data_IF_957851096033
#
_entry.id   IF_957851096033
#
_cell.length_a   1.000
_cell.length_b   1.000
_cell.length_c   1.000
_cell.angle_alpha   90.00
_cell.angle_beta   90.00
_cell.angle_gamma   90.00
#
_symmetry.space_group_name_H-M   'P 1'
#
loop_
_entity.id
_entity.type
_entity.pdbx_description
1 polymer ?
#
# COMPACT_ATOMS: atom_id res chain seq x y z
N UNK A 1 -2.83 -19.88 -61.84
CA UNK A 1 -2.97 -18.70 -61.22
C UNK A 1 -3.11 -18.65 -60.22
N UNK A 2 -1.78 -18.21 -59.31
CA UNK A 2 -2.50 -18.81 -58.03
C UNK A 2 -2.26 -17.29 -57.37
N UNK A 3 -3.75 -17.25 -56.79
CA UNK A 3 -4.18 -16.13 -56.17
C UNK A 3 -3.00 -16.07 -54.40
N UNK A 4 -2.35 -15.05 -55.07
CA UNK A 4 -1.67 -14.12 -53.67
C UNK A 4 -2.68 -13.55 -52.67
N UNK A 5 -3.09 -14.35 -51.64
CA UNK A 5 -4.09 -13.71 -50.62
C UNK A 5 -3.24 -12.96 -50.06
N UNK A 6 -3.47 -11.53 -49.94
CA UNK A 6 -2.26 -10.34 -49.45
C UNK A 6 -2.56 -10.54 -48.12
N UNK A 7 -0.75 -10.79 -48.07
CA UNK A 7 -0.91 -11.20 -45.86
C UNK A 7 -1.16 -9.92 -45.33
N UNK A 8 -2.22 -10.13 -44.86
CA UNK A 8 -3.02 -9.06 -44.28
C UNK A 8 -2.02 -8.58 -43.22
N UNK A 9 -1.30 -7.39 -42.46
CA UNK A 9 -0.72 -7.03 -41.82
C UNK A 9 -1.51 -7.49 -40.73
N UNK A 10 -0.91 -7.92 -39.67
CA UNK A 10 -1.38 -8.70 -38.15
C UNK A 10 -1.82 -7.61 -37.40
N UNK A 11 -1.02 -6.38 -37.62
CA UNK A 11 -1.45 -5.24 -36.84
C UNK A 11 -2.43 -4.63 -37.04
N UNK A 12 -3.36 -4.50 -38.58
CA UNK A 12 -4.39 -4.02 -39.47
C UNK A 12 -5.34 -4.65 -38.44
N UNK A 13 -5.25 -5.85 -38.64
CA UNK A 13 -6.08 -7.03 -38.24
C UNK A 13 -6.82 -6.84 -36.64
N UNK A 14 -5.84 -6.42 -35.73
CA UNK A 14 -5.98 -6.50 -34.69
C UNK A 14 -7.02 -5.23 -34.28
N UNK A 15 -6.66 -3.83 -35.43
CA UNK A 15 -7.30 -2.15 -35.14
C UNK A 15 -8.72 -2.23 -35.75
N UNK A 16 -8.71 -3.54 -36.23
CA UNK A 16 -10.51 -4.13 -37.11
C UNK A 16 -11.02 -4.93 -36.47
N UNK A 17 -10.75 -5.26 -35.99
CA UNK A 17 -11.50 -6.21 -34.43
C UNK A 17 -12.67 -5.40 -34.05
N UNK A 18 -14.30 -5.88 -34.56
CA UNK A 18 -15.53 -5.46 -34.18
C UNK A 18 -15.39 -5.97 -32.71
N UNK A 19 -15.67 -5.45 -31.74
CA UNK A 19 -15.67 -6.22 -30.34
C UNK A 19 -17.29 -6.01 -29.98
N UNK A 20 -18.35 -6.92 -29.87
CA UNK A 20 -20.16 -6.17 -29.39
C UNK A 20 -20.04 -5.93 -28.32
N UNK A 21 -20.87 -4.69 -28.29
CA UNK A 21 -20.94 -3.97 -27.29
C UNK A 21 -21.54 -5.25 -26.02
N UNK A 22 -22.82 -5.86 -26.32
CA UNK A 22 -23.00 -7.07 -25.37
C UNK A 22 -21.82 -7.25 -24.69
N UNK A 23 -20.75 -8.14 -25.59
CA UNK A 23 -19.49 -8.90 -24.73
C UNK A 23 -18.73 -7.74 -23.76
N UNK A 24 -18.76 -6.59 -24.14
CA UNK A 24 -17.74 -5.59 -23.08
C UNK A 24 -18.65 -5.46 -21.90
N UNK A 25 -19.75 -5.41 -22.13
CA UNK A 25 -21.64 -5.32 -20.83
C UNK A 25 -21.39 -6.53 -20.37
N UNK A 26 -21.37 -7.40 -20.75
CA UNK A 26 -21.30 -9.25 -20.12
C UNK A 26 -19.59 -8.84 -19.35
N UNK A 27 -18.59 -8.88 -20.05
CA UNK A 27 -17.51 -8.67 -18.78
C UNK A 27 -17.63 -7.71 -17.94
N UNK A 28 -18.03 -6.06 -18.29
CA UNK A 28 -18.05 -5.20 -17.16
C UNK A 28 -19.10 -5.91 -15.97
N UNK A 29 -20.22 -6.47 -16.55
CA UNK A 29 -20.99 -7.28 -15.66
C UNK A 29 -20.73 -8.05 -14.90
N UNK A 30 -19.39 -8.83 -15.32
CA UNK A 30 -18.83 -10.14 -14.13
C UNK A 30 -17.82 -9.48 -13.53
N UNK A 31 -17.48 -8.02 -13.57
CA UNK A 31 -16.42 -7.52 -13.01
C UNK A 31 -17.05 -6.85 -11.89
N UNK A 32 -18.49 -6.24 -12.61
CA UNK A 32 -19.65 -5.39 -11.17
C UNK A 32 -19.92 -6.40 -10.33
N UNK A 33 -20.04 -7.77 -10.66
CA UNK A 33 -20.90 -8.84 -9.69
C UNK A 33 -19.25 -8.97 -8.30
N UNK A 34 -18.68 -8.80 -8.71
CA UNK A 34 -17.12 -9.05 -8.19
C UNK A 34 -16.75 -7.96 -6.78
N UNK A 35 -16.89 -6.86 -7.60
CA UNK A 35 -16.97 -5.23 -6.92
C UNK A 35 -17.85 -5.53 -6.30
N UNK A 36 -19.25 -5.97 -6.07
CA UNK A 36 -20.47 -5.31 -5.48
C UNK A 36 -19.98 -6.01 -4.39
N UNK A 37 -19.79 -7.84 -4.40
CA UNK A 37 -19.12 -8.40 -3.18
C UNK A 37 -17.97 -7.95 -1.98
N UNK A 38 -17.67 -7.21 -2.98
CA UNK A 38 -15.73 -7.06 -2.26
C UNK A 38 -16.56 -5.32 -1.61
N UNK A 39 -17.09 -4.56 -2.26
CA UNK A 39 -17.78 -3.27 -1.34
C UNK A 39 -18.66 -3.42 -0.42
N UNK A 40 -19.73 -4.32 -0.77
CA UNK A 40 -20.84 -4.22 -0.03
C UNK A 40 -21.16 -5.95 0.66
N UNK A 41 -20.69 -6.93 0.54
CA UNK A 41 -20.46 -8.00 1.27
C UNK A 41 -20.28 -7.51 2.44
N UNK A 42 -20.68 -9.19 3.37
CA UNK A 42 -21.12 -9.20 5.16
C UNK A 42 -18.96 -8.83 5.34
N UNK A 43 -18.48 -8.41 6.35
CA UNK A 43 -17.02 -8.66 6.27
C UNK A 43 -17.17 -9.53 7.35
N UNK A 44 -16.60 -10.99 7.54
CA UNK A 44 -16.31 -12.02 8.19
C UNK A 44 -15.48 -11.49 9.48
N UNK A 45 -15.21 -10.76 9.41
CA UNK A 45 -14.06 -10.02 10.65
C UNK A 45 -13.41 -9.21 9.30
N UNK A 46 -12.18 -9.15 10.22
CA UNK A 46 -10.90 -8.91 9.60
C UNK A 46 -9.80 -9.92 9.14
N UNK A 47 -9.13 -9.57 7.64
CA UNK A 47 -8.17 -10.35 7.04
C UNK A 47 -7.20 -11.29 8.49
N UNK A 48 -7.42 -12.25 8.26
CA UNK A 48 -5.91 -13.22 9.16
C UNK A 48 -4.88 -12.33 9.15
N UNK A 49 -4.06 -12.68 10.20
CA UNK A 49 -3.42 -11.14 10.57
C UNK A 49 -3.51 -10.01 10.71
N UNK A 50 -4.40 -9.06 10.68
CA UNK A 50 -4.75 -8.25 11.50
C UNK A 50 -4.60 -7.71 12.79
N UNK A 51 -5.21 -8.84 13.25
CA UNK A 51 -4.62 -8.74 14.90
C UNK A 51 -3.46 -8.65 15.42
N UNK A 52 -2.68 -9.71 15.06
CA UNK A 52 -1.41 -9.97 15.25
C UNK A 52 -0.26 -8.42 14.60
N UNK A 53 -0.79 -8.04 13.43
CA UNK A 53 -0.06 -6.45 12.95
C UNK A 53 -0.62 -5.23 13.33
N UNK A 54 -1.98 -4.98 14.14
CA UNK A 54 -2.30 -3.96 14.98
C UNK A 54 -1.60 -3.96 15.92
N UNK A 55 -1.24 -5.15 16.60
CA UNK A 55 -0.71 -5.06 18.33
C UNK A 55 0.71 -4.75 18.07
N UNK A 56 1.42 -4.86 17.36
CA UNK A 56 2.85 -4.51 16.57
C UNK A 56 2.46 -2.97 16.28
N UNK A 57 1.88 -2.56 15.44
CA UNK A 57 1.64 -1.42 14.93
C UNK A 57 1.38 -0.35 16.67
N UNK A 58 0.53 -0.96 17.37
CA UNK A 58 0.09 0.00 18.72
C UNK A 58 1.53 -0.10 19.41
N UNK A 59 2.27 -1.51 19.81
CA UNK A 59 2.99 -0.81 20.45
C UNK A 59 4.31 -0.43 19.94
N UNK A 60 4.51 -0.16 18.66
CA UNK A 60 4.94 1.00 18.14
C UNK A 60 4.88 2.67 18.21
N UNK A 61 3.43 2.74 18.04
CA UNK A 61 3.06 4.05 18.16
C UNK A 61 3.36 4.74 19.56
N UNK A 62 3.21 3.62 20.72
CA UNK A 62 3.33 4.13 22.32
C UNK A 62 4.54 3.83 22.08
N UNK A 63 5.32 2.95 22.01
CA UNK A 63 6.65 3.62 22.23
C UNK A 63 7.79 4.87 21.41
N UNK A 64 7.10 4.89 20.44
CA UNK A 64 7.53 5.96 19.73
C UNK A 64 7.05 7.92 20.14
N UNK A 65 5.81 7.59 21.08
CA UNK A 65 5.17 8.49 21.69
C UNK A 65 5.95 8.94 23.10
N UNK A 66 6.08 7.87 23.41
CA UNK A 66 7.05 7.90 24.62
C UNK A 66 8.16 8.38 24.56
N UNK A 67 8.95 7.71 23.64
CA UNK A 67 10.21 7.99 23.54
C UNK A 67 10.75 9.91 23.21
N UNK A 68 9.49 10.03 22.53
CA UNK A 68 9.69 11.23 22.00
C UNK A 68 8.82 12.10 22.43
N UNK A 69 8.81 12.32 23.53
CA UNK A 69 7.21 13.21 24.85
C UNK A 69 8.29 14.61 24.88
N UNK A 70 9.40 14.01 25.49
CA UNK A 70 10.35 15.42 25.27
C UNK A 70 11.08 16.25 23.87
N UNK A 71 9.90 15.90 23.20
CA UNK A 71 10.48 16.46 22.08
C UNK A 71 9.67 17.41 21.47
N UNK A 72 10.08 18.14 20.67
CA UNK A 72 9.44 19.48 20.32
C UNK A 72 8.09 18.78 19.23
N UNK A 73 7.65 19.69 18.90
CA UNK A 73 6.53 19.21 18.26
C UNK A 73 6.28 18.88 16.48
N UNK A 74 7.12 19.53 16.17
CA UNK A 74 7.76 19.67 14.71
C UNK A 74 8.10 18.77 14.49
N UNK A 75 9.08 17.90 15.51
CA UNK A 75 10.07 16.87 15.58
C UNK A 75 8.96 15.89 15.57
N UNK A 76 8.14 15.36 16.38
CA UNK A 76 7.28 14.45 16.48
C UNK A 76 6.29 14.41 15.37
N UNK A 77 5.88 15.27 14.39
CA UNK A 77 5.22 15.75 13.09
C UNK A 77 5.78 14.81 12.53
N UNK A 78 7.72 15.29 12.19
CA UNK A 78 8.16 14.95 11.19
C UNK A 78 8.88 13.13 11.04
N UNK A 79 8.55 13.13 12.76
CA UNK A 79 8.54 11.53 12.86
C UNK A 79 6.80 11.10 12.49
N UNK A 80 6.33 11.72 12.34
CA UNK A 80 4.64 11.36 12.42
C UNK A 80 4.40 10.28 14.01
N UNK A 81 4.71 10.98 14.96
CA UNK A 81 4.11 10.55 16.38
C UNK A 81 3.71 11.46 16.82
N UNK A 82 2.22 11.29 17.59
CA UNK A 82 1.75 12.45 18.42
C UNK A 82 1.94 12.20 19.74
N UNK A 83 1.08 12.89 20.67
CA UNK A 83 1.73 12.87 21.74
C UNK A 83 0.44 11.76 22.42
N UNK A 84 1.30 11.07 23.67
CA UNK A 84 1.36 9.66 24.21
C UNK A 84 -0.22 9.69 24.80
N UNK A 85 -1.16 10.58 25.11
CA UNK A 85 -2.44 10.32 25.45
C UNK A 85 -3.16 10.27 23.69
N UNK A 86 -3.47 10.75 23.22
CA UNK A 86 -3.79 10.50 21.89
C UNK A 86 -3.39 9.31 21.52
N UNK A 87 -2.01 9.08 21.00
CA UNK A 87 -1.82 7.66 20.78
C UNK A 87 -2.31 6.50 21.75
N UNK A 88 -2.51 6.89 22.76
CA UNK A 88 -3.54 5.48 23.77
C UNK A 88 -4.52 5.63 23.36
N UNK A 89 -5.75 7.17 22.70
CA UNK A 89 -6.87 7.31 22.56
C UNK A 89 -6.93 6.38 20.96
N UNK A 90 -6.41 6.30 20.48
CA UNK A 90 -6.11 5.47 18.76
C UNK A 90 -5.78 3.88 19.36
N UNK A 91 -4.92 3.91 19.69
CA UNK A 91 -5.09 2.09 20.21
C UNK A 91 -6.42 1.86 21.20
N UNK A 92 -6.56 2.33 21.64
CA UNK A 92 -7.55 2.01 22.45
C UNK A 92 -9.04 1.85 21.54
N UNK A 93 -9.14 2.48 20.46
CA UNK A 93 -10.27 2.96 19.30
C UNK A 93 -9.68 1.70 18.33
N UNK A 94 -8.73 0.86 18.09
CA UNK A 94 -8.28 0.15 17.25
C UNK A 94 -8.20 -1.66 18.32
N UNK A 95 -8.49 -1.31 19.52
CA UNK A 95 -8.24 -2.70 20.02
C UNK A 95 -9.81 -2.99 19.64
N UNK A 96 -10.78 -1.67 20.87
CA UNK A 96 -12.11 -2.19 20.63
C UNK A 96 -12.76 -2.71 19.46
N UNK A 97 -12.34 -2.22 17.99
CA UNK A 97 -13.02 -2.56 17.02
C UNK A 97 -12.43 -4.54 16.88
N UNK A 98 -11.47 -4.59 17.09
CA UNK A 98 -11.09 -5.96 16.86
C UNK A 98 -11.70 -6.61 17.86
N UNK A 99 -11.84 -6.66 19.17
CA UNK A 99 -12.89 -7.00 20.23
C UNK A 99 -14.25 -7.29 20.07
N UNK A 100 -15.09 -6.18 19.03
CA UNK A 100 -16.04 -5.93 19.02
C UNK A 100 -16.76 -7.34 18.15
N UNK A 101 -15.78 -7.75 17.91
CA UNK A 101 -16.19 -9.02 16.59
C UNK A 101 -16.19 -10.54 17.45
N UNK A 102 -15.78 -10.56 18.78
CA UNK A 102 -16.29 -11.75 19.79
C UNK A 102 -15.34 -12.38 19.58
N UNK A 103 -14.28 -13.15 18.31
CA UNK A 103 -13.16 -13.47 18.79
C UNK A 103 -11.19 -13.21 18.80
N UNK A 104 -11.51 -12.14 19.70
CA UNK A 104 -9.85 -11.73 20.02
C UNK A 104 -9.27 -12.74 20.87
N UNK A 105 -8.12 -13.03 20.28
CA UNK A 105 -6.97 -13.19 21.53
C UNK A 105 -7.02 -12.33 22.96
N UNK A 106 -6.61 -13.59 23.58
CA UNK A 106 -6.46 -13.02 25.44
C UNK A 106 -4.93 -12.06 25.28
N UNK A 107 -4.18 -11.91 24.26
CA UNK A 107 -2.73 -10.95 24.41
C UNK A 107 -3.59 -9.52 23.89
N UNK A 108 -4.90 -9.52 23.02
CA UNK A 108 -5.44 -8.66 22.52
C UNK A 108 -6.53 -7.90 23.79
N UNK A 109 -6.82 -8.99 24.92
CA UNK A 109 -7.51 -8.21 25.53
C UNK A 109 -6.56 -7.83 26.80
N UNK A 110 -5.67 -8.32 27.20
CA UNK A 110 -4.54 -7.54 28.15
C UNK A 110 -4.02 -6.70 28.22
N UNK A 111 -4.02 -6.32 26.26
CA UNK A 111 -3.37 -5.01 25.77
C UNK A 111 -4.56 -4.00 26.17
N UNK A 112 -5.32 -4.29 25.68
CA UNK A 112 -6.82 -3.05 25.89
C UNK A 112 -6.93 -2.61 27.34
N UNK A 113 -6.70 -3.65 27.90
CA UNK A 113 -7.26 -3.63 29.60
C UNK A 113 -6.12 -2.84 30.24
N UNK A 114 -4.54 -3.16 29.88
CA UNK A 114 -3.59 -2.39 30.05
C UNK A 114 -3.42 -0.61 30.02
N UNK A 115 -4.10 -0.61 28.51
CA UNK A 115 -3.42 0.73 28.34
C UNK A 115 -5.01 1.45 28.30
N UNK A 116 -6.23 0.87 28.49
CA UNK A 116 -7.03 1.24 29.08
C UNK A 116 -7.30 2.07 30.89
N UNK A 117 -6.05 0.79 31.44
CA UNK A 117 -5.86 1.32 33.01
C UNK A 117 -4.66 2.66 32.76
N UNK A 118 -3.89 2.74 32.32
CA UNK A 118 -2.87 3.47 31.78
C UNK A 118 -3.57 4.81 31.87
N UNK A 119 -4.34 5.06 30.40
CA UNK A 119 -4.97 6.05 30.14
C UNK A 119 -6.48 6.52 30.89
N UNK A 120 -6.58 6.03 32.10
CA UNK A 120 -7.34 6.32 33.40
C UNK A 120 -6.97 6.71 34.27
N UNK A 121 -5.23 6.44 34.39
CA UNK A 121 -4.22 6.73 35.75
C UNK A 121 -5.11 5.75 36.32
N UNK A 122 -5.13 4.30 36.69
CA UNK A 122 -5.48 3.38 37.38
C UNK A 122 -4.14 1.98 37.57
N UNK A 123 -4.02 1.58 38.35
CA UNK A 123 -3.00 0.98 38.99
C UNK A 123 -3.06 -0.65 38.42
N UNK A 124 -2.46 -0.70 37.46
CA UNK A 124 -2.20 -1.27 36.26
C UNK A 124 -2.30 -3.34 36.51
N UNK A 125 -1.62 -3.22 37.72
CA UNK A 125 -1.75 -4.70 38.08
C UNK A 125 -2.75 -5.19 38.77
N UNK A 126 -3.29 -4.60 39.52
CA UNK A 126 -4.53 -4.29 39.74
C UNK A 126 -5.76 -4.68 38.87
N UNK A 127 -5.83 -3.72 38.17
CA UNK A 127 -6.88 -4.02 37.50
C UNK A 127 -6.91 -5.13 36.22
N UNK A 128 -5.57 -5.14 36.09
CA UNK A 128 -5.57 -6.47 35.16
C UNK A 128 -5.90 -7.69 35.40
N UNK A 129 -5.60 -8.06 36.91
CA UNK A 129 -5.84 -9.23 37.85
C UNK A 129 -7.47 -9.36 38.17
N UNK A 130 -8.24 -8.15 38.09
CA UNK A 130 -9.51 -8.20 38.55
C UNK A 130 -10.62 -8.63 36.76
N UNK A 131 -9.66 -7.56 35.92
CA UNK A 131 -10.62 -8.00 34.42
C UNK A 131 -10.73 -9.09 34.25
N UNK A 132 -9.03 -9.85 34.29
CA UNK A 132 -8.78 -10.92 33.46
C UNK A 132 -9.15 -12.54 34.03
N UNK A 133 -9.81 -12.32 35.66
CA UNK A 133 -10.20 -13.28 36.11
C UNK A 133 -9.49 -14.61 36.29
N UNK A 134 -7.75 -14.08 36.36
CA UNK A 134 -7.03 -15.29 36.08
C UNK A 134 -6.82 -16.12 34.57
N UNK A 135 -7.18 -15.20 33.79
CA UNK A 135 -7.25 -16.24 32.22
C UNK A 135 -6.21 -15.05 31.60
N UNK A 136 -4.93 -14.52 32.20
CA UNK A 136 -3.70 -14.17 31.64
C UNK A 136 -2.96 -14.94 30.85
N UNK A 137 -2.48 -14.28 29.97
CA UNK A 137 -1.36 -15.22 29.38
C UNK A 137 0.47 -14.45 29.79
N UNK A 138 0.28 -13.51 30.17
CA UNK A 138 1.33 -13.00 30.99
C UNK A 138 1.95 -13.46 32.11
N UNK A 139 2.91 -14.00 32.74
CA UNK A 139 4.12 -14.09 33.48
C UNK A 139 4.73 -13.02 33.66
N UNK A 140 4.96 -13.06 35.25
CA UNK A 140 5.64 -12.01 36.28
C UNK A 140 7.22 -11.90 35.90
N UNK A 141 7.94 -13.83 35.35
CA UNK A 141 9.39 -13.58 35.29
C UNK A 141 9.47 -13.56 33.82
N UNK A 142 8.68 -14.13 33.34
CA UNK A 142 8.77 -14.59 31.92
C UNK A 142 8.49 -13.07 31.02
N UNK A 143 7.47 -12.48 31.10
CA UNK A 143 7.38 -11.33 30.91
C UNK A 143 8.94 -10.51 31.00
N UNK A 144 9.13 -10.05 32.29
CA UNK A 144 10.23 -9.49 32.49
C UNK A 144 11.45 -9.88 31.32
N UNK A 145 11.90 -10.78 31.47
CA UNK A 145 12.78 -11.77 30.56
C UNK A 145 12.60 -11.49 29.14
N UNK A 146 10.95 -11.54 28.36
CA UNK A 146 10.93 -11.34 27.62
C UNK A 146 11.54 -9.84 27.14
N UNK A 147 10.84 -8.52 28.10
CA UNK A 147 11.54 -7.36 27.59
C UNK A 147 12.98 -7.21 27.91
N UNK A 148 13.99 -7.81 28.65
CA UNK A 148 14.94 -8.07 28.64
C UNK A 148 15.98 -8.46 27.28
N UNK A 149 15.26 -9.41 27.02
CA UNK A 149 15.88 -9.79 25.45
C UNK A 149 15.07 -9.18 24.41
N UNK A 150 14.58 -7.76 24.44
CA UNK A 150 14.19 -7.10 23.29
C UNK A 150 12.70 -7.69 22.40
N UNK A 151 11.81 -8.53 23.28
CA UNK A 151 10.89 -9.30 23.26
C UNK A 151 9.49 -8.41 23.52
N UNK A 152 9.68 -8.06 24.43
CA UNK A 152 8.43 -7.42 25.03
C UNK A 152 7.38 -6.51 24.54
N UNK A 153 6.31 -6.29 25.00
CA UNK A 153 6.11 -4.67 24.28
C UNK A 153 5.59 -4.02 25.13
N UNK A 154 5.35 -3.02 24.65
CA UNK A 154 4.57 -1.26 25.33
C UNK A 154 4.12 -1.78 27.00
N UNK A 155 2.91 -2.48 26.80
CA UNK A 155 2.13 -2.74 27.91
C UNK A 155 2.66 -3.67 28.92
N UNK A 156 3.15 -4.59 28.24
CA UNK A 156 4.04 -5.28 29.38
C UNK A 156 4.78 -5.01 29.80
N UNK A 157 5.64 -4.06 29.47
CA UNK A 157 6.85 -2.94 30.45
C UNK A 157 6.06 -2.02 31.38
N UNK A 158 4.80 -1.38 31.00
CA UNK A 158 4.35 -0.76 31.70
C UNK A 158 3.76 -1.64 33.01
N UNK A 159 3.15 -2.52 32.58
CA UNK A 159 2.78 -3.94 33.98
C UNK A 159 3.44 -4.37 34.65
N UNK A 160 5.12 -4.65 34.12
CA UNK A 160 5.80 -5.16 35.09
C UNK A 160 6.40 -3.46 36.15
N UNK A 161 6.71 -2.60 35.36
CA UNK A 161 6.87 -1.52 36.12
C UNK A 161 5.82 -1.51 37.22
N UNK A 162 4.78 -1.39 37.14
CA UNK A 162 3.96 -1.55 38.15
C UNK A 162 3.86 -2.38 39.14
N UNK A 163 3.67 -3.82 38.56
CA UNK A 163 4.75 -4.96 39.35
C UNK A 163 5.69 -4.63 40.44
N UNK A 164 6.85 -3.74 39.93
CA UNK A 164 8.09 -4.20 40.94
C UNK A 164 8.01 -3.29 41.54
N UNK A 165 6.63 -2.22 41.95
CA UNK A 165 6.54 -1.24 42.67
C UNK A 165 6.46 -2.03 44.24
N UNK A 166 6.04 -3.01 44.01
CA UNK A 166 5.74 -3.87 44.91
C UNK A 166 6.32 -5.82 45.32
N UNK A 167 7.29 -5.80 44.28
CA UNK A 167 7.78 -7.12 43.92
C UNK A 167 9.24 -6.96 43.45
N UNK A 168 10.18 -7.89 43.97
CA UNK A 168 11.98 -7.36 43.51
C UNK A 168 11.96 -7.73 41.47
N UNK A 169 12.70 -7.27 40.95
CA UNK A 169 12.85 -6.86 39.53
C UNK A 169 13.41 -8.82 39.08
N UNK A 170 12.76 -9.32 38.18
CA UNK A 170 12.91 -10.49 37.96
C UNK A 170 14.34 -10.29 36.85
N UNK A 171 14.14 -9.33 35.87
CA UNK A 171 15.27 -9.48 34.74
C UNK A 171 15.61 -7.85 34.83
N UNK A 172 16.62 -7.12 34.54
CA UNK A 172 17.35 -5.87 34.30
C UNK A 172 16.62 -5.19 33.04
N UNK A 173 15.36 -4.83 32.61
CA UNK A 173 14.49 -5.26 31.38
C UNK A 173 14.53 -3.20 30.90
N UNK A 174 14.54 -2.67 31.82
CA UNK A 174 14.14 -1.12 31.51
C UNK A 174 15.21 -0.82 30.75
N UNK A 175 17.01 -1.40 30.80
CA UNK A 175 17.65 -1.02 29.66
C UNK A 175 17.50 -1.18 28.31
N UNK A 176 17.33 -3.02 28.10
CA UNK A 176 17.00 -3.39 26.95
C UNK A 176 15.55 -2.53 25.62
N UNK A 177 14.96 -2.20 26.96
CA UNK A 177 13.68 -1.41 26.22
C UNK A 177 13.39 -0.48 26.15
N UNK A 178 14.54 0.33 26.76
CA UNK A 178 14.92 2.21 26.80
C UNK A 178 15.80 2.11 25.50
N UNK A 179 16.79 1.03 25.24
CA UNK A 179 17.29 1.30 23.84
C UNK A 179 16.65 0.66 22.85
N UNK A 180 15.76 0.29 22.88
CA UNK A 180 14.88 -0.52 21.98
C UNK A 180 13.84 0.93 21.37
N UNK A 181 13.46 1.33 22.04
CA UNK A 181 12.57 2.41 21.78
C UNK A 181 13.45 4.12 21.55
N UNK A 182 14.32 3.90 21.81
CA UNK A 182 15.38 5.46 21.37
C UNK A 182 15.69 5.05 19.90
N UNK A 183 16.37 3.14 19.41
CA UNK A 183 16.48 2.53 18.06
C UNK A 183 15.03 3.10 17.28
N UNK A 184 13.69 2.71 17.57
CA UNK A 184 12.49 2.61 17.12
C UNK A 184 12.34 4.77 16.90
N UNK A 185 12.55 5.57 17.66
CA UNK A 185 12.52 6.47 17.62
C UNK A 185 13.65 7.68 16.41
N UNK A 186 14.94 6.90 16.42
CA UNK A 186 16.15 7.07 15.52
C UNK A 186 15.70 6.49 13.92
N UNK A 187 15.20 5.16 13.92
CA UNK A 187 14.37 5.05 12.77
C UNK A 187 13.16 5.66 12.06
N UNK A 188 12.56 6.28 12.69
CA UNK A 188 11.29 6.65 12.47
C UNK A 188 11.42 8.13 11.85
N UNK A 189 12.45 9.14 12.98
CA UNK A 189 13.30 10.36 12.67
C UNK A 189 14.02 10.12 11.11
N UNK A 190 14.99 9.10 10.75
CA UNK A 190 16.24 8.95 9.69
C UNK A 190 15.20 8.89 8.63
N UNK A 191 14.51 7.66 8.57
CA UNK A 191 13.59 6.94 7.44
C UNK A 191 12.73 8.23 7.03
N UNK A 192 11.37 8.94 7.65
CA UNK A 192 10.92 9.98 7.76
C UNK A 192 11.66 11.41 7.04
N UNK A 193 12.73 11.92 7.64
CA UNK A 193 13.01 12.67 7.47
C UNK A 193 14.08 12.66 6.03
N UNK A 194 14.54 11.35 5.08
CA UNK A 194 14.81 10.85 4.05
C UNK A 194 14.18 11.39 3.16
N UNK A 195 12.50 10.61 3.22
CA UNK A 195 11.68 10.94 2.73
C UNK A 195 10.99 12.70 1.71
N UNK A 196 11.10 13.24 3.40
CA UNK A 196 10.75 15.15 3.50
C UNK A 196 12.00 15.60 2.65
N UNK A 197 13.21 15.15 2.44
CA UNK A 197 14.47 15.56 2.08
C UNK A 197 14.14 15.58 0.70
N UNK A 198 14.07 14.52 0.21
CA UNK A 198 13.45 14.80 -1.57
C UNK A 198 12.29 15.57 -1.70
N UNK A 199 11.26 15.10 -0.93
CA UNK A 199 9.93 16.13 -1.40
C UNK A 199 10.19 17.53 -1.62
N UNK A 200 11.66 18.35 -0.48
CA UNK A 200 11.78 19.30 -0.99
C UNK A 200 12.89 19.56 -1.85
N UNK A 201 13.66 18.46 -2.17
CA UNK A 201 14.67 19.14 -3.37
C UNK A 201 13.43 19.22 -4.68
N UNK A 202 12.62 17.95 -4.78
CA UNK A 202 11.48 18.08 -5.58
C UNK A 202 10.91 19.56 -5.86
N UNK A 203 11.02 20.85 -4.88
CA UNK A 203 10.22 22.16 -5.01
C UNK A 203 11.05 22.80 -6.30
N UNK A 204 11.98 22.69 -6.49
CA UNK A 204 12.96 23.28 -7.49
C UNK A 204 12.65 22.89 -8.77
N UNK A 205 11.86 22.06 -8.66
CA UNK A 205 11.86 21.30 -10.17
C UNK A 205 10.01 21.49 -10.40
N UNK A 206 9.28 21.58 -9.54
CA UNK A 206 7.61 22.12 -9.70
C UNK A 206 7.34 23.05 -10.84
N UNK A 207 8.41 24.40 -10.68
CA UNK A 207 7.28 25.21 -11.78
C UNK A 207 7.87 24.49 -13.30
N UNK A 208 8.74 23.81 -13.41
CA UNK A 208 8.98 22.88 -14.67
C UNK A 208 8.13 21.60 -15.03
N UNK A 209 7.88 21.19 -13.92
CA UNK A 209 6.61 19.95 -13.95
C UNK A 209 5.42 20.55 -14.62
N UNK A 210 5.36 21.65 -14.31
CA UNK A 210 3.94 22.28 -14.59
C UNK A 210 3.63 22.76 -16.19
N UNK A 211 4.77 23.21 -16.02
CA UNK A 211 4.91 23.71 -17.41
C UNK A 211 4.70 22.28 -18.46
N UNK A 212 5.64 21.33 -17.83
CA UNK A 212 5.83 20.40 -18.87
C UNK A 212 4.27 19.18 -19.05
N UNK A 213 3.66 18.86 -17.44
CA UNK A 213 2.10 18.80 -17.82
C UNK A 213 1.16 19.70 -18.59
N UNK A 214 1.29 20.90 -18.48
CA UNK A 214 0.43 21.79 -19.20
C UNK A 214 0.43 21.65 -20.47
N UNK A 215 1.80 21.58 -20.86
CA UNK A 215 2.10 21.14 -22.71
C UNK A 215 1.43 19.47 -23.02
N UNK A 216 1.51 18.91 -21.89
CA UNK A 216 0.69 17.76 -22.24
C UNK A 216 -0.18 17.50 -22.19
N UNK A 217 -0.96 18.34 -21.66
CA UNK A 217 -2.64 18.06 -21.75
C UNK A 217 -3.60 18.50 -23.49
N UNK A 218 -2.64 18.77 -24.31
CA UNK A 218 -2.87 18.97 -25.64
C UNK A 218 -2.22 17.67 -26.79
N UNK A 219 -1.39 16.55 -25.59
CA UNK A 219 -0.60 16.03 -26.65
C UNK A 219 -1.98 15.14 -27.38
N UNK A 220 -1.26 14.72 -28.59
CA UNK A 220 -2.07 13.79 -29.40
C UNK A 220 -1.38 12.43 -29.54
N UNK A 221 -1.64 11.38 -29.90
CA UNK A 221 -1.44 9.76 -29.84
C UNK A 221 -1.57 9.96 -31.49
N UNK A 222 -0.16 9.61 -31.40
CA UNK A 222 -0.24 9.20 -32.84
C UNK A 222 0.37 7.49 -33.08
N UNK A 223 0.62 7.24 -34.64
CA UNK A 223 0.95 5.89 -34.99
C UNK A 223 0.21 4.39 -34.38
N UNK A 224 0.84 2.95 -34.20
CA UNK A 224 -0.31 2.12 -34.26
C UNK A 224 -0.99 2.32 -32.76
N UNK A 225 -0.23 3.00 -31.94
CA UNK A 225 -1.07 3.00 -30.50
C UNK A 225 -1.92 4.52 -30.74
N UNK A 226 -1.74 5.00 -31.73
CA UNK A 226 -2.73 6.25 -31.54
C UNK A 226 -3.78 5.79 -32.13
N UNK A 227 -4.24 4.36 -33.06
CA UNK A 227 -5.05 3.84 -33.87
C UNK A 227 -5.92 3.24 -32.99
N UNK A 228 -5.88 3.01 -31.75
CA UNK A 228 -6.45 2.22 -30.91
C UNK A 228 -7.92 2.30 -30.20
N UNK A 229 -8.82 1.43 -30.95
CA UNK A 229 -10.49 1.91 -30.52
C UNK A 229 -10.88 1.71 -29.02
N UNK A 230 -11.43 2.26 -28.57
CA UNK A 230 -11.63 2.44 -26.78
C UNK A 230 -12.32 0.60 -26.40
N UNK A 231 -13.20 0.91 -27.72
CA UNK A 231 -14.09 -0.94 -27.02
C UNK A 231 -12.53 -2.18 -26.65
N UNK A 232 -11.53 -1.98 -27.85
CA UNK A 232 -10.19 -3.07 -27.69
C UNK A 232 -9.49 -2.53 -26.60
N UNK A 233 -9.11 -1.29 -26.03
CA UNK A 233 -9.22 -1.13 -24.69
C UNK A 233 -9.15 -1.45 -23.71
N UNK A 234 -10.42 -1.59 -23.45
CA UNK A 234 -11.36 -2.08 -22.03
C UNK A 234 -11.82 -3.52 -22.45
N UNK A 235 -11.69 -3.89 -24.08
CA UNK A 235 -11.92 -5.68 -23.68
C UNK A 235 -10.34 -6.07 -23.12
N UNK A 236 -9.24 -5.92 -23.72
CA UNK A 236 -8.25 -6.39 -22.90
C UNK A 236 -7.58 -5.89 -21.72
N UNK A 237 -8.46 -4.88 -21.12
CA UNK A 237 -8.33 -4.24 -19.66
C UNK A 237 -9.35 -5.28 -18.94
N UNK A 238 -10.35 -5.12 -19.34
CA UNK A 238 -11.28 -6.31 -18.65
C UNK A 238 -10.95 -7.54 -18.74
N UNK A 239 -10.59 -8.12 -19.83
CA UNK A 239 -10.09 -9.70 -19.79
C UNK A 239 -8.50 -10.16 -18.84
N UNK A 240 -8.22 -9.25 -19.12
CA UNK A 240 -6.62 -8.90 -18.12
C UNK A 240 -7.08 -9.26 -16.52
N UNK A 241 -7.78 -8.35 -16.48
CA UNK A 241 -8.09 -7.68 -14.70
C UNK A 241 -8.65 -9.32 -14.57
N UNK A 242 -10.20 -9.36 -15.32
CA UNK A 242 -10.76 -10.90 -14.76
C UNK A 242 -9.36 -12.18 -14.91
N UNK A 243 -8.85 -12.18 -15.40
CA UNK A 243 -8.08 -13.16 -15.77
C UNK A 243 -6.98 -13.60 -14.03
N UNK A 244 -6.49 -12.10 -13.82
CA UNK A 244 -6.05 -11.98 -13.22
C UNK A 244 -6.41 -12.21 -11.53
N UNK A 245 -8.07 -11.76 -11.23
CA UNK A 245 -8.72 -12.14 -10.08
C UNK A 245 -9.22 -13.42 -10.17
N UNK A 246 -9.41 -14.84 -11.66
CA UNK A 246 -9.41 -15.74 -11.43
C UNK A 246 -8.23 -16.75 -11.30
N UNK A 247 -6.89 -15.67 -11.75
CA UNK A 247 -5.79 -16.99 -11.30
C UNK A 247 -5.42 -16.83 -9.83
N UNK A 248 -5.79 -15.50 -9.35
CA UNK A 248 -5.52 -15.22 -7.77
C UNK A 248 -6.50 -15.82 -7.19
N UNK A 249 -7.28 -15.83 -7.22
CA UNK A 249 -8.59 -17.20 -6.56
C UNK A 249 -7.91 -18.52 -6.48
N UNK A 250 -7.54 -19.19 -7.71
CA UNK A 250 -6.99 -20.05 -7.85
C UNK A 250 -6.09 -20.34 -7.23
N UNK A 251 -4.83 -19.56 -7.23
CA UNK A 251 -3.07 -19.23 -6.31
C UNK A 251 -3.82 -19.59 -4.75
N UNK A 252 -4.82 -18.58 -4.26
CA UNK A 252 -4.80 -18.74 -2.80
C UNK A 252 -5.41 -19.88 -2.40
N UNK A 253 -6.47 -20.84 -3.03
CA UNK A 253 -6.61 -21.85 -2.71
C UNK A 253 -5.16 -22.92 -3.27
N UNK A 254 -4.71 -23.13 -4.21
CA UNK A 254 -3.39 -23.37 -4.03
C UNK A 254 -2.56 -23.67 -2.41
N UNK A 255 -2.22 -22.63 -2.16
CA UNK A 255 -1.12 -21.92 -1.23
C UNK A 255 -1.52 -22.43 0.04
N UNK A 256 -3.00 -22.06 0.38
CA UNK A 256 -3.77 -22.70 1.30
C UNK A 256 -3.88 -24.70 1.74
N UNK A 257 -3.87 -25.18 0.53
CA UNK A 257 -3.58 -26.61 0.31
C UNK A 257 -2.12 -26.91 0.82
N UNK A 258 -1.23 -26.06 0.68
CA UNK A 258 0.35 -26.71 0.94
C UNK A 258 0.90 -26.35 2.01
N UNK A 259 1.12 -26.76 2.75
CA UNK A 259 1.66 -26.33 4.40
C UNK A 259 2.99 -26.56 3.92
N UNK A 260 3.61 -25.89 4.66
CA UNK A 260 5.06 -25.48 4.55
C UNK A 260 5.99 -24.97 2.83
N UNK A 261 5.05 -24.13 1.83
CA UNK A 261 5.59 -23.72 1.51
C UNK A 261 6.49 -22.89 1.55
N UNK A 262 7.79 -22.87 0.96
CA UNK A 262 9.17 -21.81 1.36
C UNK A 262 8.44 -20.65 0.94
N UNK A 263 9.06 -18.89 1.59
CA UNK A 263 8.37 -17.69 1.66
C UNK A 263 8.90 -17.57 0.19
N UNK A 264 10.19 -18.06 -0.33
CA UNK A 264 10.54 -17.79 -1.46
C UNK A 264 9.71 -18.60 -2.79
N UNK A 265 8.81 -19.16 -2.85
CA UNK A 265 7.84 -19.67 -4.02
C UNK A 265 6.73 -19.27 -3.10
N UNK A 266 6.70 -18.37 -2.24
CA UNK A 266 5.42 -18.10 -2.24
C UNK A 266 5.60 -15.92 -3.13
N UNK A 267 6.90 -15.86 -2.86
CA UNK A 267 7.34 -14.48 -3.63
C UNK A 267 7.15 -14.52 -5.02
N UNK A 268 7.76 -15.76 -5.51
CA UNK A 268 7.70 -16.38 -6.93
C UNK A 268 6.37 -16.53 -7.68
N UNK A 269 5.18 -16.98 -6.96
CA UNK A 269 3.78 -17.22 -7.36
C UNK A 269 3.54 -16.10 -7.29
N UNK A 270 3.15 -14.91 -6.18
CA UNK A 270 3.18 -13.82 -6.03
C UNK A 270 3.53 -12.81 -7.21
N UNK A 271 4.49 -12.86 -7.93
CA UNK A 271 4.86 -12.54 -8.81
C UNK A 271 4.49 -12.31 -9.85
N UNK A 272 4.62 -13.78 -10.23
CA UNK A 272 3.55 -14.27 -11.33
C UNK A 272 2.71 -14.10 -11.22
N UNK A 273 2.05 -13.81 -10.60
CA UNK A 273 0.17 -13.43 -10.60
C UNK A 273 0.25 -11.69 -10.81
N UNK A 274 1.06 -11.33 -10.08
CA UNK A 274 1.00 -9.65 -10.27
C UNK A 274 1.55 -9.27 -11.78
N UNK A 275 2.02 -10.02 -12.65
CA UNK A 275 2.80 -9.54 -13.78
C UNK A 275 1.82 -10.28 -14.85
N UNK A 276 1.09 -11.42 -14.60
CA UNK A 276 0.00 -12.06 -15.40
C UNK A 276 -1.14 -10.83 -16.38
N UNK A 277 -2.08 -9.44 -15.75
CA UNK A 277 -2.89 -9.06 -16.64
C UNK A 277 -1.81 -8.31 -17.55
N UNK A 278 -0.59 -8.05 -17.13
CA UNK A 278 0.28 -7.18 -18.21
C UNK A 278 0.64 -7.82 -19.08
N UNK A 279 1.05 -9.51 -19.19
CA UNK A 279 1.84 -10.29 -20.01
C UNK A 279 0.45 -10.73 -20.87
N UNK A 280 -0.55 -10.84 -20.75
CA UNK A 280 -2.01 -11.03 -21.11
C UNK A 280 -2.09 -9.82 -22.32
N UNK A 281 -2.31 -8.54 -21.53
CA UNK A 281 -2.77 -7.49 -22.33
C UNK A 281 -1.62 -7.28 -23.64
N UNK A 282 -0.36 -6.97 -23.20
CA UNK A 282 0.65 -7.02 -24.11
C UNK A 282 0.02 -8.01 -24.83
N UNK A 283 0.17 -9.50 -24.75
CA UNK A 283 -0.11 -10.64 -25.00
C UNK A 283 -1.23 -10.53 -26.43
N UNK A 284 -2.11 -10.07 -26.02
CA UNK A 284 -3.00 -10.01 -27.10
C UNK A 284 -2.81 -8.40 -27.81
N UNK A 285 -2.19 -7.26 -27.35
CA UNK A 285 -1.79 -6.32 -28.51
C UNK A 285 -0.80 -6.26 -29.39
N UNK A 286 0.19 -7.19 -29.04
CA UNK A 286 1.37 -6.96 -29.92
C UNK A 286 1.75 -8.78 -30.26
N UNK A 287 2.84 -8.79 -31.27
CA UNK A 287 3.00 -9.61 -31.88
C UNK A 287 4.67 -9.61 -31.28
N UNK A 288 5.11 -8.95 -31.44
CA UNK A 288 6.92 -8.64 -30.75
C UNK A 288 7.03 -7.81 -29.58
N UNK A 289 7.65 -8.33 -29.05
CA UNK A 289 7.85 -7.46 -27.24
C UNK A 289 8.55 -5.91 -27.99
N UNK A 290 9.36 -5.64 -28.69
CA UNK A 290 10.48 -4.81 -29.14
C UNK A 290 9.08 -4.22 -29.34
N UNK A 291 8.13 -4.53 -30.35
CA UNK A 291 7.35 -3.33 -30.74
C UNK A 291 6.42 -2.59 -29.64
N UNK A 292 6.02 -3.92 -28.85
CA UNK A 292 5.47 -2.68 -27.46
C UNK A 292 6.01 -1.84 -26.70
N UNK A 293 7.78 -1.88 -26.51
CA UNK A 293 8.39 -1.18 -26.17
C UNK A 293 8.31 0.14 -26.44
N UNK A 294 8.46 0.14 -28.36
CA UNK A 294 8.35 1.31 -29.09
C UNK A 294 6.91 2.09 -28.38
N UNK A 295 6.13 1.38 -29.11
CA UNK A 295 4.48 2.03 -28.72
C UNK A 295 4.39 2.47 -27.16
N UNK A 296 4.51 1.46 -26.46
CA UNK A 296 4.57 2.41 -24.74
C UNK A 296 5.77 3.43 -24.68
N UNK A 297 6.57 3.91 -25.32
CA UNK A 297 7.35 4.75 -24.67
C UNK A 297 8.51 4.11 -23.86
N UNK A 298 8.53 3.01 -23.77
CA UNK A 298 10.08 2.81 -23.07
C UNK A 298 11.14 2.69 -23.49
N UNK A 299 11.05 3.05 -24.22
CA UNK A 299 12.56 3.36 -24.86
C UNK A 299 13.04 5.16 -25.03
N UNK A 300 11.98 5.58 -24.21
CA UNK A 300 11.55 7.66 -24.44
C UNK A 300 12.88 7.37 -23.09
N UNK A 301 13.52 8.44 -23.08
CA UNK A 301 14.27 9.08 -21.87
C UNK A 301 13.29 9.44 -20.45
N UNK A 302 14.10 8.57 -19.36
CA UNK A 302 13.10 9.15 -18.38
C UNK A 302 13.00 10.49 -17.40
N UNK A 303 11.92 11.15 -17.43
CA UNK A 303 12.34 12.38 -17.08
C UNK A 303 12.16 12.91 -15.65
N UNK A 304 13.38 12.72 -15.45
CA UNK A 304 13.82 12.70 -13.87
C UNK A 304 13.53 14.11 -13.22
N UNK A 305 13.88 15.03 -13.49
CA UNK A 305 13.27 16.17 -12.98
C UNK A 305 11.41 16.75 -13.00
N UNK A 306 10.89 16.46 -13.80
CA UNK A 306 9.36 16.05 -13.71
C UNK A 306 8.83 15.31 -12.33
N UNK A 307 9.75 13.84 -12.55
CA UNK A 307 8.95 12.83 -11.61
C UNK A 307 9.27 13.58 -10.43
N UNK A 308 10.42 14.02 -9.84
CA UNK A 308 10.95 14.47 -8.58
C UNK A 308 10.35 15.53 -8.12
N UNK A 309 9.98 16.99 -8.74
CA UNK A 309 8.78 17.97 -9.06
C UNK A 309 7.63 17.37 -8.70
N UNK A 310 6.92 16.12 -9.21
CA UNK A 310 5.60 15.94 -9.32
C UNK A 310 5.37 15.01 -7.96
N UNK A 311 6.38 13.72 -7.84
CA UNK A 311 6.24 13.36 -6.42
C UNK A 311 6.38 14.37 -5.08
N UNK A 312 7.48 15.56 -4.86
CA UNK A 312 7.15 16.85 -4.14
C UNK A 312 5.69 17.81 -4.18
N UNK A 313 4.65 17.60 -4.98
CA UNK A 313 3.60 17.92 -5.31
C UNK A 313 2.54 16.66 -5.06
N UNK A 314 2.68 15.78 -5.26
CA UNK A 314 1.69 14.46 -4.63
C UNK A 314 2.03 15.18 -2.99
N UNK A 315 3.44 14.89 -2.68
CA UNK A 315 3.69 15.08 -0.80
C UNK A 315 2.59 16.05 -0.15
N UNK A 316 2.77 17.11 -1.28
CA UNK A 316 2.11 18.58 -0.40
C UNK A 316 0.62 18.43 -0.17
N UNK A 317 -0.18 17.52 -1.96
CA UNK A 317 -1.16 17.57 -1.57
C UNK A 317 -1.74 16.29 -0.76
N UNK A 318 -1.29 15.43 -0.37
CA UNK A 318 -1.56 14.42 0.29
C UNK A 318 -1.30 15.09 2.10
N UNK A 319 -0.35 16.23 2.03
CA UNK A 319 -0.19 16.61 3.80
C UNK A 319 -1.37 17.71 3.80
N UNK A 320 -2.00 18.23 2.75
CA UNK A 320 -3.42 19.17 2.98
C UNK A 320 -4.42 18.15 2.89
N UNK A 321 -4.76 17.03 2.08
CA UNK A 321 -5.64 16.24 1.71
C UNK A 321 -6.19 15.63 3.37
N UNK A 322 -4.52 14.98 4.18
CA UNK A 322 -5.01 15.08 5.48
C UNK A 322 -5.64 15.90 6.48
N UNK A 323 -4.43 17.32 6.04
CA UNK A 323 -5.61 18.08 6.95
C UNK A 323 -6.76 18.31 6.60
N UNK A 324 -7.69 18.05 5.61
CA UNK A 324 -8.98 18.52 5.26
C UNK A 324 -9.61 17.29 5.88
N UNK A 325 -8.94 16.08 5.07
CA UNK A 325 -10.40 14.98 5.20
C UNK A 325 -10.32 14.09 6.55
N UNK A 326 -9.11 14.19 7.20
CA UNK A 326 -8.68 12.79 8.22
C UNK A 326 -9.19 13.35 9.55
N UNK A 327 -10.20 14.12 9.72
CA UNK A 327 -10.51 14.64 11.03
C UNK A 327 -11.23 13.12 11.71
N UNK A 328 -11.92 12.61 11.07
CA UNK A 328 -13.13 11.29 11.42
C UNK A 328 -12.86 9.90 10.23
N UNK A 329 -11.44 9.93 10.21
CA UNK A 329 -11.22 8.57 8.77
C UNK A 329 -10.73 7.46 10.10
N UNK A 330 -11.80 6.80 10.49
CA UNK A 330 -11.81 5.72 11.84
C UNK A 330 -10.88 4.41 10.62
N UNK A 331 -9.17 4.76 11.13
CA UNK A 331 -8.64 3.58 10.42
C UNK A 331 -8.79 2.26 10.62
N UNK A 332 -8.16 1.29 9.69
CA UNK A 332 -8.66 -0.26 9.82
C UNK A 332 -7.78 -0.25 11.18
N UNK A 333 -8.07 -1.16 11.89
CA UNK A 333 -6.91 -1.61 12.99
C UNK A 333 -5.78 -1.76 13.11
N UNK A 334 -5.02 -2.10 11.58
CA UNK A 334 -3.59 -2.62 10.97
C UNK A 334 -3.19 -0.91 9.86
N UNK A 335 -4.06 -0.17 10.40
CA UNK A 335 -3.09 1.08 9.66
C UNK A 335 -2.59 0.80 8.31
N UNK A 336 -3.51 -0.05 7.56
CA UNK A 336 -2.59 -0.69 6.31
C UNK A 336 -1.40 -1.18 6.24
N UNK A 337 -1.15 -1.75 7.38
CA UNK A 337 -0.08 -2.70 7.46
C UNK A 337 -0.36 -4.11 7.63
N UNK A 338 0.39 -5.01 6.72
CA UNK A 338 0.01 -6.35 6.63
C UNK A 338 1.41 -7.39 7.55
N UNK A 339 0.69 -8.04 8.47
CA UNK A 339 1.32 -9.26 8.83
C UNK A 339 2.40 -9.84 7.98
N UNK A 340 1.71 -10.09 6.37
CA UNK A 340 3.03 -11.03 5.91
C UNK A 340 4.25 -9.86 5.62
N UNK A 341 4.55 -8.43 5.78
CA UNK A 341 5.64 -7.84 5.66
C UNK A 341 6.66 -7.84 6.30
N UNK A 342 6.51 -8.97 7.71
CA UNK A 342 7.10 -8.85 8.66
C UNK A 342 8.54 -9.45 8.39
N UNK A 343 9.50 -9.09 8.95
CA UNK A 343 10.80 -9.96 8.80
C UNK A 343 11.64 -9.83 7.40
N UNK A 344 12.90 -10.61 7.24
CA UNK A 344 13.41 -10.54 6.20
C UNK A 344 12.93 -10.87 4.77
N UNK A 345 11.73 -11.85 4.82
CA UNK A 345 11.23 -12.62 3.54
C UNK A 345 10.00 -11.38 3.54
N UNK A 346 9.78 -11.18 4.28
CA UNK A 346 8.48 -9.53 4.37
C UNK A 346 8.99 -8.88 3.30
N UNK A 347 10.34 -8.17 4.04
CA UNK A 347 10.86 -7.00 3.41
C UNK A 347 11.09 -7.18 1.58
N UNK A 348 11.41 -8.57 1.20
CA UNK A 348 12.03 -8.68 -0.03
C UNK A 348 10.44 -9.25 -0.91
N UNK A 349 9.49 -9.60 -0.41
CA UNK A 349 8.37 -9.33 -0.79
C UNK A 349 7.07 -7.89 -0.91
N UNK A 350 7.67 -7.23 0.01
CA UNK A 350 7.25 -5.92 -0.05
C UNK A 350 8.18 -5.33 -1.45
N UNK A 351 9.10 -5.64 -1.48
CA UNK A 351 10.10 -4.84 -2.33
C UNK A 351 9.73 -4.94 -3.58
N UNK A 352 9.63 -6.58 -3.94
CA UNK A 352 9.65 -6.67 -5.19
C UNK A 352 8.19 -6.75 -5.95
N UNK A 353 7.31 -6.98 -5.01
CA UNK A 353 5.53 -7.18 -5.59
C UNK A 353 4.95 -5.82 -4.96
N UNK A 354 4.95 -5.26 -4.45
CA UNK A 354 4.37 -4.07 -4.13
C UNK A 354 5.36 -2.65 -4.59
N UNK A 355 6.57 -3.01 -4.27
CA UNK A 355 7.52 -1.67 -5.08
C UNK A 355 8.05 -1.87 -6.31
N UNK A 356 8.07 -2.76 -7.15
CA UNK A 356 8.66 -3.23 -8.12
C UNK A 356 7.47 -4.06 -9.29
N UNK A 357 7.14 -4.74 -8.73
CA UNK A 357 6.28 -6.08 -10.03
C UNK A 357 4.86 -5.08 -10.02
N UNK A 358 4.28 -4.77 -9.25
CA UNK A 358 3.09 -3.96 -8.91
C UNK A 358 3.20 -2.36 -9.71
N UNK A 359 3.73 -1.84 -9.45
CA UNK A 359 4.00 -0.18 -10.49
C UNK A 359 3.92 -0.70 -11.90
N UNK A 360 5.16 -1.56 -12.48
CA UNK A 360 5.34 -2.20 -13.77
C UNK A 360 3.88 -2.29 -14.50
N UNK A 361 3.64 -3.90 -13.92
CA UNK A 361 2.11 -4.06 -14.24
C UNK A 361 1.25 -3.00 -14.50
N UNK A 362 0.72 -2.21 -13.25
CA UNK A 362 -0.47 -1.43 -13.42
C UNK A 362 -0.18 -0.09 -14.12
N UNK A 363 1.26 0.53 -14.47
CA UNK A 363 1.43 1.29 -15.81
C UNK A 363 1.32 0.63 -16.88
N UNK A 364 1.83 -0.85 -16.81
CA UNK A 364 1.60 -0.96 -18.46
C UNK A 364 -0.10 -1.35 -18.57
N UNK A 365 -0.68 -1.40 -17.88
CA UNK A 365 -2.22 -1.63 -18.03
C UNK A 365 -3.01 -0.45 -18.19
N UNK A 366 -2.95 0.45 -16.64
CA UNK A 366 -3.42 1.48 -16.80
C UNK A 366 -3.19 2.64 -17.48
N UNK A 367 -1.72 2.61 -17.78
CA UNK A 367 -1.41 3.82 -18.87
C UNK A 367 -1.11 3.28 -19.93
N UNK A 368 -0.80 2.01 -20.04
CA UNK A 368 0.03 1.63 -21.45
C UNK A 368 -1.11 1.74 -22.18
N UNK A 369 -2.77 0.87 -21.43
CA UNK A 369 -3.64 0.23 -22.70
C UNK A 369 -4.96 1.24 -22.46
N UNK A 370 -5.37 1.12 -20.54
CA UNK A 370 -6.44 1.95 -20.68
C UNK A 370 -6.66 2.76 -20.87
N UNK A 371 -5.96 4.18 -20.51
CA UNK A 371 -5.75 5.55 -20.03
C UNK A 371 -5.62 6.13 -21.98
N UNK A 372 -4.55 5.09 -22.73
CA UNK A 372 -4.35 5.44 -23.71
C UNK A 372 -5.49 5.34 -24.90
N UNK A 373 -6.04 4.27 -24.93
CA UNK A 373 -7.14 3.81 -25.42
C UNK A 373 -8.49 4.77 -25.19
N UNK A 374 -8.12 5.46 -24.20
CA UNK A 374 -9.29 6.36 -23.89
C UNK A 374 -9.07 8.01 -24.53
N UNK A 375 -7.60 8.53 -24.38
CA UNK A 375 -6.81 8.95 -24.33
C UNK A 375 -7.20 9.44 -26.07
N UNK A 376 -7.07 8.50 -27.26
CA UNK A 376 -7.50 8.54 -28.72
C UNK A 376 -8.62 9.01 -29.05
N UNK A 377 -9.44 9.22 -28.22
CA UNK A 377 -11.03 9.53 -28.54
C UNK A 377 -11.32 10.86 -28.01
N UNK A 378 -11.07 10.78 -26.07
CA UNK A 378 -11.53 11.74 -25.60
C UNK A 378 -10.58 12.99 -25.30
N UNK A 379 -9.22 13.06 -25.58
CA UNK A 379 -8.05 13.72 -25.59
C UNK A 379 -7.69 13.48 -23.77
N UNK A 380 -6.64 14.16 -23.68
CA UNK A 380 -5.88 14.02 -22.22
C UNK A 380 -6.46 13.30 -21.12
N UNK A 381 -7.25 15.03 -20.80
CA UNK A 381 -7.90 14.92 -19.10
C UNK A 381 -8.89 14.25 -19.28
N UNK A 382 -9.74 14.13 -20.31
CA UNK A 382 -11.00 12.78 -19.92
C UNK A 382 -10.83 11.71 -19.61
N UNK A 383 -9.66 11.42 -20.21
CA UNK A 383 -8.72 9.89 -19.95
C UNK A 383 -8.44 9.67 -19.16
N UNK A 384 -7.35 10.74 -18.26
CA UNK A 384 -6.64 10.66 -17.55
C UNK A 384 -7.62 10.74 -16.19
N UNK A 385 -8.88 11.13 -16.27
CA UNK A 385 -10.11 11.05 -15.03
C UNK A 385 -10.78 9.78 -14.64
N UNK A 386 -10.63 9.46 -16.19
CA UNK A 386 -11.59 8.02 -16.47
C UNK A 386 -11.07 6.70 -15.81
N UNK A 387 -9.44 6.92 -16.28
CA UNK A 387 -8.72 5.66 -16.13
C UNK A 387 -8.15 6.04 -14.19
N UNK A 388 -7.94 7.10 -13.90
CA UNK A 388 -7.84 7.03 -12.62
C UNK A 388 -8.83 6.87 -11.81
N UNK A 389 -10.07 6.91 -11.92
CA UNK A 389 -11.34 6.50 -11.73
C UNK A 389 -11.63 5.08 -10.60
N UNK A 390 -11.05 4.38 -12.34
CA UNK A 390 -11.42 2.92 -12.27
C UNK A 390 -10.21 2.15 -11.30
N UNK A 391 -8.73 3.27 -11.74
CA UNK A 391 -7.77 2.35 -11.07
C UNK A 391 -8.07 2.60 -9.69
N UNK A 392 -8.58 4.22 -8.81
CA UNK A 392 -9.03 3.94 -7.60
C UNK A 392 -9.92 2.78 -7.24
N UNK A 393 -11.10 2.69 -8.09
CA UNK A 393 -11.80 2.18 -7.58
C UNK A 393 -11.72 0.21 -6.98
N UNK A 394 -10.42 -0.10 -8.01
CA UNK A 394 -10.30 -1.42 -7.74
C UNK A 394 -9.03 -1.44 -6.53
N UNK A 395 -8.99 -0.47 -5.72
CA UNK A 395 -8.06 -0.48 -4.64
C UNK A 395 -8.51 -0.87 -3.02
N UNK A 396 -9.57 -0.35 -3.20
CA UNK A 396 -10.67 -0.75 -2.04
C UNK A 396 -9.78 0.11 -1.08
N UNK A 397 -10.03 1.19 -0.96
CA UNK A 397 -9.51 2.20 0.33
C UNK A 397 -10.68 3.03 0.78
N UNK A 398 -10.67 3.35 1.95
CA UNK A 398 -11.33 4.50 2.61
C UNK A 398 -11.46 5.62 1.84
N UNK A 399 -12.27 6.54 2.28
CA UNK A 399 -12.30 8.04 1.12
C UNK A 399 -11.04 8.65 1.28
N UNK A 400 -10.31 8.56 1.87
CA UNK A 400 -8.90 9.71 2.11
C UNK A 400 -8.34 8.73 1.19
N UNK A 401 -8.35 7.44 1.29
CA UNK A 401 -7.17 6.60 0.43
C UNK A 401 -7.43 6.10 -1.14
N UNK A 402 -9.11 6.35 -1.32
CA UNK A 402 -9.29 6.44 -2.74
C UNK A 402 -9.12 7.78 -3.41
N UNK A 403 -9.38 9.07 -2.54
CA UNK A 403 -8.98 10.05 -3.09
C UNK A 403 -7.46 10.23 -3.58
N UNK A 404 -6.50 9.48 -2.91
CA UNK A 404 -5.08 10.14 -2.51
C UNK A 404 -4.72 8.96 -3.66
N UNK A 405 -4.96 7.47 -3.90
CA UNK A 405 -4.82 6.51 -5.48
C UNK A 405 -5.49 7.17 -6.52
N UNK A 406 -6.62 8.05 -6.69
CA UNK A 406 -6.81 8.71 -7.71
C UNK A 406 -5.99 9.94 -8.00
N UNK A 407 -5.53 10.92 -7.08
CA UNK A 407 -4.74 11.68 -7.66
C UNK A 407 -3.81 11.34 -7.85
N UNK A 408 -2.82 10.27 -7.20
CA UNK A 408 -1.44 9.37 -7.82
C UNK A 408 -2.08 9.06 -9.35
N UNK A 409 -3.05 8.34 -9.24
CA UNK A 409 -3.65 7.85 -10.62
C UNK A 409 -3.73 8.93 -11.54
N UNK A 410 -4.42 9.90 -11.84
CA UNK A 410 -4.53 10.90 -12.50
C UNK A 410 -2.70 11.63 -12.62
N UNK A 411 -2.20 11.28 -11.89
CA UNK A 411 -0.60 12.59 -11.82
C UNK A 411 0.41 11.51 -12.83
N UNK A 412 0.13 10.05 -12.76
CA UNK A 412 0.94 9.28 -13.53
C UNK A 412 0.33 9.08 -15.12
N UNK A 413 -1.13 9.44 -15.62
CA UNK A 413 -1.62 9.44 -16.62
C UNK A 413 -1.17 10.84 -17.57
N UNK A 414 -1.27 12.46 -16.84
CA UNK A 414 -0.59 13.16 -16.96
C UNK A 414 0.90 13.38 -17.38
N UNK A 415 1.66 12.42 -16.64
CA UNK A 415 3.12 12.53 -16.96
C UNK A 415 3.92 11.94 -17.93
N UNK A 416 2.63 10.57 -18.36
CA UNK A 416 2.61 9.95 -19.63
C UNK A 416 2.11 10.55 -20.70
N UNK A 417 0.93 11.53 -20.60
CA UNK A 417 1.36 12.19 -21.67
C UNK A 417 1.79 13.08 -22.28
N UNK A 418 2.18 13.95 -21.10
CA UNK A 418 4.08 15.33 -20.88
C UNK A 418 4.49 14.91 -21.55
N UNK A 419 4.98 13.84 -21.30
CA UNK A 419 6.74 12.94 -21.49
C UNK A 419 6.67 12.15 -23.08
N UNK A 420 5.60 11.12 -23.28
CA UNK A 420 4.95 9.87 -24.21
C UNK A 420 5.90 8.76 -23.47
N UNK A 421 6.43 8.79 -22.12
CA UNK A 421 7.50 7.66 -21.72
C UNK A 421 6.82 6.54 -20.58
N UNK A 422 6.30 5.88 -20.93
CA UNK A 422 5.68 5.13 -19.43
C UNK A 422 6.74 4.54 -18.52
N UNK A 423 7.96 4.59 -18.72
CA UNK A 423 8.93 4.07 -17.91
C UNK A 423 9.51 5.65 -16.83
N UNK A 424 8.86 6.62 -17.29
CA UNK A 424 8.87 8.05 -16.38
C UNK A 424 7.68 7.82 -15.29
N UNK A 425 6.07 7.42 -15.59
CA UNK A 425 5.01 7.35 -14.96
C UNK A 425 5.51 5.82 -14.41
N UNK A 426 6.17 4.55 -14.80
CA UNK A 426 6.97 3.35 -13.76
C UNK A 426 7.82 3.94 -12.92
N UNK A 427 8.70 4.77 -13.09
CA UNK A 427 9.89 5.45 -12.09
C UNK A 427 8.84 6.08 -11.01
N UNK A 428 7.70 7.22 -11.34
CA UNK A 428 7.04 7.84 -9.91
C UNK A 428 6.79 7.23 -9.71
N UNK A 429 5.73 5.64 -9.78
CA UNK A 429 5.34 4.93 -9.28
C UNK A 429 6.12 3.85 -8.33
N UNK A 430 7.71 3.65 -8.80
CA UNK A 430 8.59 2.87 -8.18
C UNK A 430 8.98 3.83 -6.72
N UNK A 431 9.19 4.66 -6.98
CA UNK A 431 9.39 5.82 -6.06
C UNK A 431 8.32 5.97 -5.44
N UNK A 432 6.96 6.61 -5.68
CA UNK A 432 6.06 6.52 -4.69
C UNK A 432 5.50 5.53 -3.69
N UNK A 433 5.70 4.31 -4.12
CA UNK A 433 5.55 3.28 -3.53
C UNK A 433 7.02 2.71 -2.75
N UNK A 434 8.14 3.18 -2.84
CA UNK A 434 9.61 3.15 -2.09
C UNK A 434 9.14 3.50 -0.70
N UNK A 435 8.86 5.34 -1.04
CA UNK A 435 8.76 6.10 0.11
C UNK A 435 8.07 6.17 1.19
N UNK A 436 6.60 4.77 0.96
CA UNK A 436 5.68 4.77 1.90
C UNK A 436 6.27 3.02 2.45
N UNK A 437 6.32 2.15 1.46
CA UNK A 437 6.98 1.07 2.52
C UNK A 437 7.97 0.42 2.79
N UNK A 438 8.83 1.38 2.26
CA UNK A 438 10.10 1.14 3.23
C UNK A 438 10.42 1.87 4.68
N UNK A 439 9.87 3.26 5.19
CA UNK A 439 9.61 3.37 5.81
C UNK A 439 9.05 2.68 6.82
N UNK A 440 7.79 2.36 6.52
CA UNK A 440 6.87 1.49 6.91
C UNK A 440 7.81 0.41 7.74
N UNK A 441 7.79 -0.31 6.56
CA UNK A 441 8.59 -1.43 6.66
C UNK A 441 9.74 -1.69 8.30
N UNK A 442 10.83 -0.30 8.30
CA UNK A 442 11.77 0.39 8.98
C UNK A 442 10.96 0.02 10.18
N UNK A 443 9.94 1.06 10.62
CA UNK A 443 9.36 1.17 11.61
C UNK A 443 8.50 0.50 12.46
N UNK A 444 8.18 -0.44 11.58
CA UNK A 444 6.98 -1.44 12.18
C UNK A 444 7.24 -2.43 11.88
N UNK A 445 7.85 -3.51 10.57
CA UNK A 445 7.99 -4.63 10.78
C UNK A 445 9.71 -5.21 11.43
N UNK A 446 10.69 -4.17 11.30
CA UNK A 446 12.00 -4.53 11.23
C UNK A 446 12.13 -4.54 12.82
N UNK A 447 12.38 -6.08 13.42
CA UNK A 447 13.06 -6.26 14.42
C UNK A 447 13.60 -5.62 15.59
N UNK A 448 13.40 -5.43 16.97
CA UNK A 448 14.51 -5.16 18.18
C UNK A 448 15.52 -6.28 18.19
N UNK A 449 16.25 -5.79 18.74
CA UNK A 449 17.50 -6.62 18.86
C UNK A 449 18.52 -6.49 17.61
#
# INVERSE_FOLDING_TARGET
>A
MSSQIPSVNPYRAILRREYPEPLIALLAFILGIWLWDHYFGKPAGYAPGTEQIALVKIDRDLRLADAMNEDSAWLKWLAGADNSENERKNALESLNRLTAGGQSSLQCLEALTIIQAVQQNQPVNSTLVQSMQGQMTSDFTETSNQLANHHGTWWHAKWIDDCELNMQPAAHWRHSFGEDSRQLRNRAIITRSAVWALALIGLFFIPRTLITLKRGLHAKSNGYGGAWPMPLGLIVFLVATLAWIGFTMTLEIGISTLPNLHPMGVILLDSAARLLPSLIAIGLIFRRPSHAFRVMGLRQPIALKTIIGLYSLLTLIDQAMRYVISSDSASTPGGGLNASEAGIWGLFFTLISACLLAPISEELLYRGVLFRSFWNRLGVLPAAILSSMIFAILHFYDGYGLASVGIFGMSCALLYAATGSLGSAIALHLLYNVTIKLPEWIVYHQPFG
#
